data_IF_606738917833
#
_entry.id   IF_606738917833
#
_cell.length_a   1.000
_cell.length_b   1.000
_cell.length_c   1.000
_cell.angle_alpha   90.00
_cell.angle_beta   90.00
_cell.angle_gamma   90.00
#
_symmetry.space_group_name_H-M   'P 1'
#
loop_
_entity.id
_entity.type
_entity.pdbx_description
1 polymer ?
#
# COMPACT_ATOMS: atom_id res chain seq x y z
N UNK A 1 -10.18 -31.83 18.69
CA UNK A 1 -10.21 -30.18 18.19
C UNK A 1 -8.55 -29.54 18.91
N UNK A 2 -8.18 -29.92 19.44
CA UNK A 2 -6.77 -29.83 20.16
C UNK A 2 -5.58 -29.74 19.71
N UNK A 3 -6.11 -30.17 18.62
CA UNK A 3 -4.53 -30.02 17.39
C UNK A 3 -4.02 -28.99 16.18
N UNK A 4 -5.33 -28.26 16.36
CA UNK A 4 -5.79 -27.11 15.20
C UNK A 4 -4.92 -25.97 16.42
N UNK A 5 -4.77 -26.09 17.60
CA UNK A 5 -4.93 -24.66 18.16
C UNK A 5 -2.84 -24.59 18.56
N UNK A 6 -1.86 -25.63 18.09
CA UNK A 6 -1.09 -25.80 18.46
C UNK A 6 -0.39 -25.12 16.63
N UNK A 7 0.07 -24.54 16.16
CA UNK A 7 0.91 -24.24 15.13
C UNK A 7 2.08 -25.15 14.31
N UNK A 8 1.74 -26.03 14.42
CA UNK A 8 2.70 -27.25 14.14
C UNK A 8 2.43 -27.99 12.93
N UNK A 9 1.49 -27.24 11.93
CA UNK A 9 1.28 -27.88 10.44
C UNK A 9 1.33 -26.40 9.65
N UNK A 10 2.60 -26.99 8.79
CA UNK A 10 3.10 -26.58 7.22
C UNK A 10 2.37 -26.33 6.69
N UNK A 11 1.55 -25.40 6.11
CA UNK A 11 0.39 -25.51 4.90
C UNK A 11 1.49 -24.63 3.18
N UNK A 12 1.41 -26.35 2.67
CA UNK A 12 2.29 -25.93 1.37
C UNK A 12 1.34 -24.41 0.52
N UNK A 13 2.06 -23.65 -0.30
CA UNK A 13 1.51 -22.92 -0.48
C UNK A 13 0.75 -22.79 -1.73
N UNK A 14 0.67 -24.37 -2.50
CA UNK A 14 -0.28 -24.40 -3.93
C UNK A 14 -1.90 -24.43 -2.75
N UNK A 15 -1.77 -25.30 -1.61
CA UNK A 15 -2.76 -25.59 -0.46
C UNK A 15 -3.31 -23.61 -0.16
N UNK A 16 -2.85 -23.36 0.62
CA UNK A 16 -3.04 -22.10 1.36
C UNK A 16 -3.54 -21.47 -0.38
N UNK A 17 -2.86 -21.35 -1.62
CA UNK A 17 -3.86 -20.25 -2.89
C UNK A 17 -5.31 -21.12 -3.01
N UNK A 18 -5.62 -22.68 -2.99
CA UNK A 18 -6.81 -23.28 -3.29
C UNK A 18 -7.85 -22.71 -2.23
N UNK A 19 -7.05 -22.22 -1.01
CA UNK A 19 -8.20 -22.02 0.17
C UNK A 19 -8.35 -20.57 -0.46
N UNK A 20 -7.40 -19.64 -0.35
CA UNK A 20 -7.76 -18.20 -0.91
C UNK A 20 -8.71 -18.42 -1.97
N UNK A 21 -8.27 -18.60 -3.16
CA UNK A 21 -9.40 -18.83 -3.82
C UNK A 21 -10.76 -18.95 -3.56
N UNK A 22 -11.31 -20.31 -2.87
CA UNK A 22 -12.39 -20.66 -1.80
C UNK A 22 -12.87 -19.69 -1.31
N UNK A 23 -12.15 -18.72 -1.00
CA UNK A 23 -12.87 -17.77 0.16
C UNK A 23 -12.64 -16.63 -0.33
N UNK A 24 -12.57 -16.88 -1.90
CA UNK A 24 -12.42 -15.15 -2.91
C UNK A 24 -11.83 -14.19 -1.93
N UNK A 25 -10.78 -14.43 -1.36
CA UNK A 25 -9.60 -13.58 -0.82
C UNK A 25 -8.41 -13.67 -1.12
N UNK A 26 -7.53 -12.16 -1.11
CA UNK A 26 -6.49 -12.49 -1.33
C UNK A 26 -5.72 -13.22 -0.29
N UNK A 27 -4.39 -13.63 -0.80
CA UNK A 27 -3.63 -14.73 -0.25
C UNK A 27 -2.62 -14.19 0.98
N UNK A 28 -2.77 -13.09 0.41
CA UNK A 28 -1.63 -11.65 1.95
C UNK A 28 -2.64 -11.89 3.25
N UNK A 29 -4.00 -12.32 2.80
CA UNK A 29 -4.93 -11.88 3.87
C UNK A 29 -4.38 -12.75 5.17
N UNK A 30 -3.93 -14.08 4.67
CA UNK A 30 -3.69 -14.88 5.72
C UNK A 30 -2.27 -14.49 6.63
N UNK A 31 -1.64 -13.93 6.23
CA UNK A 31 -0.10 -13.28 6.82
C UNK A 31 -0.73 -11.84 7.40
N UNK A 32 -1.97 -10.91 7.45
CA UNK A 32 -1.91 -10.09 8.22
C UNK A 32 -1.61 -10.19 9.86
N UNK A 33 -0.93 -9.26 10.19
CA UNK A 33 -0.70 -9.35 11.74
C UNK A 33 0.19 -10.66 11.60
N UNK A 34 1.03 -11.18 11.30
CA UNK A 34 2.37 -11.93 11.20
C UNK A 34 3.44 -10.99 11.41
N UNK A 35 4.37 -10.73 12.37
CA UNK A 35 5.30 -10.29 12.41
C UNK A 35 6.89 -10.76 11.46
N UNK A 36 6.92 -10.02 10.63
CA UNK A 36 7.93 -10.89 9.54
C UNK A 36 9.29 -10.82 10.17
N UNK A 37 9.94 -11.81 10.83
CA UNK A 37 11.27 -11.62 11.62
C UNK A 37 12.37 -11.56 10.25
N UNK A 38 12.85 -10.24 9.64
CA UNK A 38 13.09 -10.01 9.32
C UNK A 38 13.62 -9.11 7.58
N UNK A 39 12.04 -8.98 7.03
CA UNK A 39 11.57 -8.39 6.09
C UNK A 39 11.22 -6.91 6.64
N UNK A 40 11.61 -6.09 6.18
CA UNK A 40 11.37 -4.60 5.75
C UNK A 40 10.56 -4.53 4.10
N UNK A 41 9.54 -4.77 4.41
CA UNK A 41 8.80 -4.49 3.72
C UNK A 41 8.03 -3.21 4.40
N UNK A 42 8.67 -2.29 4.49
CA UNK A 42 7.96 -0.87 4.79
C UNK A 42 6.58 -0.74 3.81
N UNK A 43 5.84 -1.61 3.76
CA UNK A 43 4.80 -1.48 2.76
C UNK A 43 4.31 -0.20 3.68
N UNK A 44 4.18 0.94 3.74
CA UNK A 44 3.86 2.18 3.83
C UNK A 44 2.07 1.58 3.04
N UNK A 45 1.41 1.34 4.27
CA UNK A 45 -0.23 1.06 4.10
C UNK A 45 -0.77 2.44 2.46
N UNK A 46 -1.13 2.18 1.92
CA UNK A 46 -1.66 2.64 0.57
C UNK A 46 -2.80 4.03 1.22
N UNK A 47 -2.32 5.05 0.61
CA UNK A 47 -2.97 6.19 1.31
C UNK A 47 -4.92 5.72 1.34
N UNK A 48 -5.03 6.59 2.74
CA UNK A 48 -6.66 6.54 2.45
C UNK A 48 -7.41 7.30 1.14
N UNK A 49 -7.85 7.01 0.37
CA UNK A 49 -8.54 6.95 -0.37
C UNK A 49 -7.81 7.40 -2.27
N UNK A 50 -6.92 6.40 -1.84
CA UNK A 50 -5.99 5.91 -3.04
C UNK A 50 -6.49 5.51 -4.33
N UNK A 51 -8.02 4.77 -4.57
CA UNK A 51 -8.91 4.65 -5.66
C UNK A 51 -9.56 6.11 -6.25
N UNK A 52 -9.63 6.96 -4.98
CA UNK A 52 -10.70 7.87 -5.78
C UNK A 52 -9.23 9.21 -6.08
N UNK A 53 -8.33 9.18 -5.71
CA UNK A 53 -6.81 9.46 -6.30
C UNK A 53 -6.48 9.33 -7.82
N UNK A 54 -6.77 7.62 -7.99
CA UNK A 54 -6.05 7.56 -9.55
C UNK A 54 -7.56 7.60 -10.89
N UNK A 55 -8.82 8.24 -9.75
CA UNK A 55 -9.37 8.60 -10.86
C UNK A 55 -9.38 10.37 -11.12
N UNK A 56 -8.83 10.98 -10.92
CA UNK A 56 -8.45 12.20 -11.26
C UNK A 56 -7.30 12.29 -12.46
N UNK A 57 -7.74 13.09 -13.36
CA UNK A 57 -6.81 13.16 -14.72
C UNK A 57 -5.52 13.73 -14.44
N UNK A 58 -4.94 14.08 -13.39
CA UNK A 58 -3.73 14.82 -12.89
C UNK A 58 -2.55 13.25 -12.47
N UNK A 59 -3.89 12.72 -11.76
CA UNK A 59 -3.09 11.02 -11.21
C UNK A 59 -2.30 10.53 -12.24
N UNK A 60 -2.79 10.39 -13.48
CA UNK A 60 -1.93 10.10 -14.76
C UNK A 60 -0.97 10.53 -14.75
N UNK A 61 -0.87 11.84 -14.89
CA UNK A 61 0.43 12.91 -15.71
C UNK A 61 1.13 12.46 -14.57
N UNK A 62 0.87 12.71 -13.23
CA UNK A 62 2.03 12.10 -11.93
C UNK A 62 2.33 11.15 -12.02
N UNK A 63 1.72 9.88 -12.23
CA UNK A 63 2.37 8.51 -12.73
C UNK A 63 3.13 8.31 -13.33
N UNK A 64 2.50 8.90 -14.93
CA UNK A 64 3.76 8.76 -16.03
C UNK A 64 5.07 9.30 -15.92
N UNK A 65 5.17 10.77 -15.43
CA UNK A 65 6.07 11.73 -15.50
C UNK A 65 6.81 11.56 -14.35
N UNK A 66 6.27 11.22 -13.27
CA UNK A 66 7.28 11.35 -11.90
C UNK A 66 8.27 10.16 -11.57
N UNK A 67 8.14 9.40 -12.32
CA UNK A 67 9.21 7.70 -12.43
C UNK A 67 10.08 8.63 -13.34
N UNK A 68 10.41 9.48 -14.29
CA UNK A 68 11.12 10.24 -15.53
C UNK A 68 12.35 11.01 -14.47
N UNK A 69 12.02 11.51 -13.46
CA UNK A 69 12.21 12.10 -12.57
C UNK A 69 13.62 11.93 -12.25
N UNK A 70 14.73 12.31 -12.77
CA UNK A 70 16.51 11.20 -12.76
C UNK A 70 16.82 11.24 -11.43
N UNK A 71 16.59 12.57 -10.12
CA UNK A 71 17.16 12.70 -9.12
C UNK A 71 16.38 12.73 -7.94
N UNK A 72 16.67 12.05 -6.86
CA UNK A 72 15.67 11.89 -5.43
C UNK A 72 15.83 13.25 -4.90
N UNK A 73 16.41 14.26 -5.26
CA UNK A 73 16.32 15.83 -5.00
C UNK A 73 15.16 16.44 -5.64
N UNK A 74 15.53 16.09 -6.54
CA UNK A 74 14.17 16.83 -7.79
C UNK A 74 12.63 16.11 -7.03
N UNK A 75 12.22 15.08 -7.14
CA UNK A 75 11.10 13.89 -6.92
C UNK A 75 11.15 14.54 -5.49
N UNK A 76 11.83 14.95 -4.22
CA UNK A 76 11.93 15.44 -2.94
C UNK A 76 11.03 17.35 -3.09
N UNK A 77 11.61 17.73 -4.01
CA UNK A 77 11.07 19.15 -3.85
C UNK A 77 9.54 19.28 -4.81
N UNK A 78 9.53 18.36 -5.76
CA UNK A 78 8.07 17.99 -6.13
C UNK A 78 7.18 17.66 -5.08
N UNK A 79 7.51 16.85 -4.29
CA UNK A 79 6.23 16.50 -3.25
C UNK A 79 6.46 17.55 -1.90
N UNK A 80 7.40 18.32 -1.85
CA UNK A 80 7.33 19.83 -0.94
C UNK A 80 6.46 20.66 -1.53
N UNK A 81 6.62 20.76 -2.76
CA UNK A 81 5.83 22.04 -3.35
C UNK A 81 4.36 21.53 -3.44
N UNK A 82 4.20 20.26 -3.65
CA UNK A 82 2.82 19.28 -3.29
C UNK A 82 2.06 20.05 -2.35
N UNK A 83 2.72 19.92 -0.95
CA UNK A 83 2.56 19.79 -0.14
C UNK A 83 2.58 21.07 0.64
N UNK A 84 2.81 21.97 -0.26
CA UNK A 84 3.20 23.82 0.31
C UNK A 84 1.63 24.21 -0.29
N UNK A 85 1.42 23.78 -1.84
CA UNK A 85 0.13 24.77 -1.91
C UNK A 85 -1.21 23.76 -1.19
N UNK A 86 -1.20 22.67 -0.59
CA UNK A 86 -1.97 22.68 0.71
C UNK A 86 -2.00 23.20 1.84
N UNK A 87 -0.78 23.75 2.41
CA UNK A 87 -0.90 24.28 3.60
C UNK A 87 -1.00 25.59 3.19
N UNK A 88 -1.12 26.04 1.95
CA UNK A 88 -1.48 27.81 1.68
C UNK A 88 -2.90 27.69 1.23
N UNK A 89 -3.79 26.61 1.58
CA UNK A 89 -5.28 26.51 0.73
C UNK A 89 -5.84 27.99 2.48
N UNK A 90 -6.38 29.05 2.49
CA UNK A 90 -6.70 29.67 3.24
C UNK A 90 -7.99 29.36 3.60
N UNK A 91 -8.61 29.02 5.11
CA UNK A 91 -9.54 28.20 5.32
C UNK A 91 -10.75 29.08 5.35
N UNK A 92 -12.00 29.00 4.83
CA UNK A 92 -13.28 29.53 4.58
C UNK A 92 -12.87 30.30 5.70
N UNK A 93 -12.69 31.84 5.99
CA UNK A 93 -13.41 32.44 7.05
C UNK A 93 -15.15 32.44 7.01
N UNK A 94 -15.26 31.81 8.19
CA UNK A 94 -17.03 31.61 8.36
C UNK A 94 -17.31 32.83 9.48
#
# INVERSE_FOLDING_TARGET
>A
MQKYERAANRVSASKLYQIARLLETPVSTFFEGLETPGGQATATPPPPDLTAFLQTAESSDIALWFPQIRTARQRKRVAELIRSMVEDEPEPRA
#
